data_IF_513830478111
#
_entry.id   IF_513830478111
#
_cell.length_a   1.000
_cell.length_b   1.000
_cell.length_c   1.000
_cell.angle_alpha   90.00
_cell.angle_beta   90.00
_cell.angle_gamma   90.00
#
_symmetry.space_group_name_H-M   'P 1'
#
loop_
_entity.id
_entity.type
_entity.pdbx_description
1 polymer ?
#
# COMPACT_ATOMS: atom_id res chain seq x y z
N UNK A 1 -12.10 -8.70 7.24
CA UNK A 1 -11.67 -7.54 6.56
C UNK A 1 -10.98 -7.65 5.50
N UNK A 2 -11.05 -5.89 4.83
CA UNK A 2 -10.51 -5.94 3.57
C UNK A 2 -9.61 -4.50 3.11
N UNK A 3 -8.96 -5.10 2.78
CA UNK A 3 -7.19 -3.91 2.15
C UNK A 3 -7.62 -3.40 1.30
N UNK A 4 -7.23 -2.26 0.95
CA UNK A 4 -7.08 -1.13 -0.55
C UNK A 4 -6.87 -0.55 -0.36
N UNK A 5 -5.94 0.24 -1.40
CA UNK A 5 -5.18 1.38 -1.55
C UNK A 5 -5.23 1.80 -2.95
N UNK A 6 -5.49 3.27 -3.16
CA UNK A 6 -5.56 4.17 -4.26
C UNK A 6 -4.57 5.46 -4.08
N UNK A 7 -4.22 5.61 -5.73
CA UNK A 7 -3.58 6.53 -5.74
C UNK A 7 -3.76 7.18 -7.14
N UNK A 8 -3.03 8.57 -8.26
CA UNK A 8 -3.01 8.94 -9.15
C UNK A 8 -3.16 7.71 -10.50
N UNK A 9 -3.67 7.85 -11.53
CA UNK A 9 -3.92 7.26 -12.64
C UNK A 9 -2.63 7.25 -13.53
N UNK A 10 -1.72 8.73 -13.22
CA UNK A 10 -1.13 9.35 -13.91
C UNK A 10 -0.12 9.83 -13.36
N UNK A 11 1.21 10.02 -13.52
CA UNK A 11 2.32 10.62 -12.38
C UNK A 11 3.92 11.22 -13.28
N UNK A 12 4.54 12.04 -13.06
CA UNK A 12 5.81 12.22 -13.68
C UNK A 12 6.80 11.42 -13.02
N UNK A 13 7.71 11.18 -14.17
CA UNK A 13 9.20 11.01 -13.39
C UNK A 13 9.88 11.75 -12.15
N UNK A 14 10.67 10.91 -11.48
CA UNK A 14 11.40 12.51 -10.54
C UNK A 14 10.45 12.78 -9.68
N UNK A 15 9.04 12.64 -9.51
CA UNK A 15 8.25 13.24 -8.47
C UNK A 15 7.49 12.08 -7.43
N UNK A 16 7.57 12.53 -6.56
CA UNK A 16 6.62 12.09 -5.24
C UNK A 16 5.08 11.51 -5.23
N UNK A 17 4.49 11.01 -4.84
CA UNK A 17 2.87 10.35 -5.36
C UNK A 17 2.29 10.13 -3.44
N UNK A 18 1.11 10.51 -3.39
CA UNK A 18 0.39 10.29 -2.51
C UNK A 18 -0.51 8.90 -2.96
N UNK A 19 -0.18 7.88 -1.88
CA UNK A 19 -0.75 6.73 -2.31
C UNK A 19 -2.05 6.72 -0.61
N UNK A 20 -3.35 6.09 -1.28
CA UNK A 20 -4.14 6.33 0.08
C UNK A 20 -4.56 4.99 0.54
N UNK A 21 -4.49 4.41 1.37
CA UNK A 21 -4.56 2.79 2.02
C UNK A 21 -5.97 3.10 3.29
N UNK A 22 -6.45 1.90 3.11
CA UNK A 22 -7.83 1.93 3.58
C UNK A 22 -7.76 0.20 3.72
N UNK A 23 -8.41 0.17 5.39
CA UNK A 23 -8.75 -1.07 6.05
C UNK A 23 -10.12 -1.04 6.63
N UNK A 24 -10.37 -2.33 6.24
CA UNK A 24 -12.22 -2.04 6.73
C UNK A 24 -12.48 -3.48 7.41
N UNK A 25 -13.29 -3.28 8.52
CA UNK A 25 -13.61 -4.85 9.34
C UNK A 25 -15.27 -4.99 8.71
N UNK A 26 -15.29 -5.75 7.40
CA UNK A 26 -16.67 -6.13 7.07
C UNK A 26 -17.04 -7.56 7.96
N UNK A 27 -16.30 -8.45 9.23
CA UNK A 27 -16.48 -9.18 9.90
C UNK A 27 -17.81 -8.86 10.90
N UNK A 28 -18.52 -9.60 12.10
CA UNK A 28 -19.27 -9.56 13.03
C UNK A 28 -18.85 -8.86 14.11
N UNK A 29 -17.49 -9.55 14.02
CA UNK A 29 -16.89 -9.00 15.26
C UNK A 29 -15.25 -8.27 15.39
N UNK A 30 -15.31 -7.51 16.32
CA UNK A 30 -13.73 -6.61 16.58
C UNK A 30 -12.39 -7.47 16.52
N UNK A 31 -11.46 -6.64 15.83
CA UNK A 31 -10.58 -7.18 15.74
C UNK A 31 -9.20 -6.76 16.14
N UNK A 32 -8.38 -7.06 17.08
CA UNK A 32 -7.40 -6.40 17.64
C UNK A 32 -6.01 -6.38 16.90
N UNK A 33 -5.23 -5.58 17.55
CA UNK A 33 -3.76 -5.28 16.50
C UNK A 33 -3.95 -5.55 15.38
N UNK A 34 -4.59 -4.62 14.75
CA UNK A 34 -4.77 -4.90 13.23
C UNK A 34 -3.44 -4.17 13.15
N UNK A 35 -2.33 -3.96 11.94
CA UNK A 35 -1.41 -3.55 11.57
C UNK A 35 -0.95 -3.51 10.10
N UNK A 36 -0.54 -1.98 9.08
CA UNK A 36 -0.73 -2.15 8.45
C UNK A 36 0.91 -2.12 7.45
N UNK A 37 1.42 -3.01 7.20
CA UNK A 37 2.81 -3.04 6.38
C UNK A 37 3.09 -3.00 4.94
N UNK A 38 3.64 -2.23 4.19
CA UNK A 38 4.19 -2.18 2.91
C UNK A 38 5.85 -1.67 2.48
N UNK A 39 6.49 -1.74 1.91
CA UNK A 39 7.48 -1.75 1.43
C UNK A 39 8.72 -1.08 2.59
N UNK A 40 8.13 0.07 2.58
CA UNK A 40 9.09 1.42 3.47
C UNK A 40 8.05 2.29 4.85
N UNK A 41 7.12 1.06 4.95
CA UNK A 41 6.07 1.72 6.37
C UNK A 41 5.67 0.82 7.40
N UNK A 42 5.12 0.83 8.44
CA UNK A 42 4.69 0.33 9.10
C UNK A 42 3.59 1.62 9.49
N UNK A 43 1.98 0.45 9.35
CA UNK A 43 0.87 1.71 10.20
C UNK A 43 0.50 1.04 11.18
N UNK A 44 0.33 1.07 12.55
CA UNK A 44 -0.77 0.36 13.55
C UNK A 44 -2.31 1.51 13.52
N UNK A 45 -3.09 0.65 13.26
CA UNK A 45 -4.77 0.70 13.38
C UNK A 45 -5.18 0.23 14.51
N UNK A 46 -4.78 -0.11 15.22
CA UNK A 46 -4.83 -0.58 16.36
C UNK A 46 -6.42 -1.94 16.47
N UNK A 47 -7.79 -1.54 17.29
CA UNK A 47 -8.66 -2.57 17.11
C UNK A 47 -9.91 -1.85 15.61
N UNK A 48 -10.50 -2.87 15.24
CA UNK A 48 -11.46 -2.49 14.28
C UNK A 48 -12.45 -3.24 14.82
N UNK A 49 -13.99 -2.72 15.23
CA UNK A 49 -14.94 -2.87 15.42
C UNK A 49 -15.56 -2.99 14.31
N UNK A 50 -16.99 -4.48 13.73
CA UNK A 50 -17.54 -4.20 13.13
C UNK A 50 -17.93 -3.11 12.14
N UNK A 51 -18.46 -2.92 10.93
CA UNK A 51 -17.69 -1.84 9.93
C UNK A 51 -16.91 -0.52 9.59
N UNK A 52 -16.08 -0.74 11.18
CA UNK A 52 -14.98 0.29 11.43
C UNK A 52 -14.28 0.36 9.90
N UNK A 53 -14.01 1.51 9.41
CA UNK A 53 -12.66 1.88 8.54
C UNK A 53 -11.66 2.59 8.93
N UNK A 54 -10.35 2.52 8.82
CA UNK A 54 -9.20 2.91 9.03
C UNK A 54 -8.30 2.98 7.81
N UNK A 55 -7.99 4.70 7.89
CA UNK A 55 -7.13 5.37 6.62
C UNK A 55 -5.80 5.28 6.94
N UNK A 56 -4.91 5.33 5.98
CA UNK A 56 -3.52 6.32 6.29
C UNK A 56 -2.99 6.62 4.31
N UNK A 57 -2.48 7.35 4.86
CA UNK A 57 -1.74 7.56 3.49
C UNK A 57 0.20 7.60 3.87
N UNK A 58 0.33 6.85 2.24
CA UNK A 58 2.51 6.97 2.70
C UNK A 58 2.05 7.92 1.06
N UNK A 59 3.96 8.23 1.02
CA UNK A 59 4.44 8.51 -0.41
C UNK A 59 5.42 7.80 -0.84
N UNK A 60 5.23 7.72 -2.12
CA UNK A 60 6.10 6.93 -3.07
C UNK A 60 6.93 7.96 -4.23
N UNK A 61 8.27 7.63 -3.81
CA UNK A 61 8.70 8.66 -5.07
C UNK A 61 9.32 7.70 -6.11
N UNK A 62 9.12 8.49 -7.30
CA UNK A 62 9.18 7.95 -8.88
C UNK A 62 10.54 8.12 -9.61
N UNK A 63 11.07 7.10 -9.65
CA UNK A 63 12.81 7.91 -9.88
C UNK A 63 12.68 8.23 -11.46
N UNK A 64 13.81 8.90 -11.80
CA UNK A 64 14.10 9.12 -13.33
C UNK A 64 14.63 7.91 -14.24
N UNK A 65 14.62 7.97 -15.13
CA UNK A 65 15.79 6.91 -16.20
C UNK A 65 16.88 6.75 -15.22
N UNK A 66 17.58 8.71 -15.76
CA UNK A 66 18.36 8.64 -15.55
C UNK A 66 19.03 7.68 -13.83
N UNK A 67 18.92 8.55 -12.63
CA UNK A 67 18.44 7.20 -11.19
C UNK A 67 18.88 6.25 -11.56
N UNK A 68 17.41 5.19 -12.19
CA UNK A 68 17.91 4.24 -12.38
C UNK A 68 19.35 3.97 -13.30
N UNK A 69 19.64 4.23 -14.48
CA UNK A 69 20.71 3.95 -15.02
C UNK A 69 22.10 3.92 -14.14
N UNK A 70 22.17 5.01 -13.08
CA UNK A 70 23.17 4.77 -12.35
C UNK A 70 23.56 3.38 -11.53
N UNK A 71 22.02 2.77 -11.40
CA UNK A 71 22.21 1.73 -10.30
C UNK A 71 22.05 0.49 -11.30
N UNK A 72 21.40 0.73 -12.80
CA UNK A 72 21.12 -0.53 -13.25
C UNK A 72 21.81 -0.68 -14.55
N UNK A 73 22.37 0.54 -14.73
CA UNK A 73 23.40 0.34 -16.32
C UNK A 73 22.49 1.67 -17.56
N UNK A 74 22.93 2.05 -18.46
CA UNK A 74 22.85 2.84 -19.35
C UNK A 74 21.33 2.36 -20.17
N UNK A 75 21.15 1.48 -20.36
CA UNK A 75 19.55 0.56 -21.15
C UNK A 75 18.63 0.65 -19.86
N UNK A 76 18.63 0.53 -18.47
CA UNK A 76 17.79 0.86 -17.29
C UNK A 76 16.78 1.92 -17.86
N UNK A 77 15.46 1.36 -17.41
CA UNK A 77 14.28 2.55 -17.49
C UNK A 77 13.29 2.02 -16.54
N UNK A 78 12.64 3.44 -16.00
CA UNK A 78 11.33 3.43 -15.09
C UNK A 78 10.29 2.49 -15.95
N UNK A 79 9.59 1.66 -15.54
CA UNK A 79 8.70 1.01 -16.12
C UNK A 79 7.88 2.08 -16.43
N UNK A 80 6.43 1.50 -17.28
CA UNK A 80 5.36 2.52 -17.64
C UNK A 80 4.43 1.51 -18.33
N UNK A 81 3.49 1.18 -17.68
CA UNK A 81 3.08 1.46 -16.56
C UNK A 81 3.43 1.23 -15.17
N UNK A 82 4.26 2.16 -14.34
CA UNK A 82 4.53 2.14 -12.89
C UNK A 82 3.64 1.32 -12.04
N UNK A 83 4.39 -0.30 -11.62
CA UNK A 83 3.47 -0.91 -10.96
C UNK A 83 3.99 -0.77 -9.24
N UNK A 84 3.04 -0.79 -8.97
CA UNK A 84 3.00 -0.23 -6.91
C UNK A 84 1.95 -1.64 -6.26
N UNK A 85 2.98 -2.55 -5.85
CA UNK A 85 2.44 -3.66 -5.03
C UNK A 85 1.80 -3.19 -3.89
N UNK A 86 0.70 -3.77 -3.45
CA UNK A 86 -0.07 -3.69 -2.12
C UNK A 86 0.82 -3.32 -1.13
N UNK A 87 -0.07 -3.27 0.43
CA UNK A 87 0.31 -3.78 1.44
C UNK A 87 -0.14 -4.43 1.94
N UNK A 88 -0.10 -5.57 3.20
CA UNK A 88 -0.03 -6.68 4.27
C UNK A 88 -0.98 -6.15 5.50
N UNK A 89 -1.82 -6.57 5.62
CA UNK A 89 -2.60 -6.54 7.05
C UNK A 89 -2.73 -7.34 8.10
N UNK A 90 -2.10 -8.06 9.53
CA UNK A 90 -2.33 -8.46 9.88
C UNK A 90 -2.87 -8.19 11.33
N UNK A 91 -3.74 -9.03 11.35
CA UNK A 91 -4.85 -8.70 12.88
C UNK A 91 -4.84 -9.84 13.67
N UNK A 92 -5.33 -9.69 14.95
CA UNK A 92 -5.92 -10.62 16.09
C UNK A 92 -7.22 -11.05 15.66
N UNK A 93 -7.98 -12.22 15.45
CA UNK A 93 -9.28 -12.22 15.35
C UNK A 93 -10.22 -12.15 17.01
N UNK A 94 -11.21 -12.65 17.32
CA UNK A 94 -12.12 -12.83 18.08
C UNK A 94 -11.76 -14.14 19.09
N UNK A 95 -11.02 -15.48 17.72
CA UNK A 95 -10.16 -16.41 18.76
C UNK A 95 -9.35 -16.59 19.08
N UNK A 96 -8.56 -15.45 18.91
CA UNK A 96 -7.00 -15.35 19.33
C UNK A 96 -6.19 -15.98 18.01
N UNK A 97 -6.60 -15.67 17.01
CA UNK A 97 -5.86 -16.00 15.93
C UNK A 97 -5.20 -14.94 14.72
N UNK A 98 -3.97 -15.01 14.39
CA UNK A 98 -3.76 -14.23 13.35
C UNK A 98 -4.34 -14.36 12.28
N UNK A 99 -4.49 -13.42 11.69
CA UNK A 99 -5.02 -13.13 10.09
C UNK A 99 -4.00 -12.74 9.23
N UNK A 100 -3.94 -12.72 7.79
CA UNK A 100 -3.49 -12.18 6.81
C UNK A 100 -3.88 -11.78 5.64
N UNK A 101 -4.30 -10.15 5.31
CA UNK A 101 -4.97 -10.01 3.86
C UNK A 101 -3.45 -8.93 3.50
N UNK A 102 -3.73 -9.24 1.97
CA UNK A 102 -3.02 -8.18 0.99
C UNK A 102 -4.14 -6.90 0.79
N UNK A 103 -3.82 -5.96 0.14
CA UNK A 103 -4.48 -5.26 -0.78
C UNK A 103 -4.28 -5.04 -2.28
N UNK A 104 -4.83 -4.59 -2.91
CA UNK A 104 -4.93 -4.66 -3.94
C UNK A 104 -3.37 -3.93 -4.19
N UNK A 105 -2.68 -4.07 -5.89
CA UNK A 105 -1.52 -3.65 -6.33
C UNK A 105 -2.75 -2.14 -7.04
N UNK A 106 -1.68 -1.15 -7.82
CA UNK A 106 -1.67 0.06 -8.59
C UNK A 106 -0.68 0.02 -9.74
N UNK A 107 -1.61 0.28 -10.60
CA UNK A 107 -0.61 0.66 -12.10
C UNK A 107 -0.76 2.38 -12.17
N UNK A 108 -0.05 3.04 -12.44
CA UNK A 108 0.67 4.17 -13.08
C UNK A 108 1.09 4.83 -14.31
N UNK A 109 0.21 5.22 -15.18
CA UNK A 109 1.40 5.46 -15.83
C UNK A 109 2.01 7.08 -16.07
N UNK A 110 3.21 6.65 -16.77
CA UNK A 110 3.94 8.00 -16.24
C UNK A 110 4.00 8.63 -17.77
N UNK A 111 4.37 10.08 -17.43
CA UNK A 111 4.46 10.97 -18.46
C UNK A 111 5.98 11.65 -18.61
#
# INVERSE_FOLDING_TARGET
MKATQTGPSTAKKGTSITINGSVTNHGSSAVADVKASGQDFIRNLGTLNPGQTQTFTYQVYIPTDKEVQADFGDNATVSNPLYIGGFAVTCTDSNGSIRTLNSNHLNINLS
#
